data_IF_094196173343
#
_entry.id   IF_094196173343
#
_cell.length_a   1.000
_cell.length_b   1.000
_cell.length_c   1.000
_cell.angle_alpha   90.00
_cell.angle_beta   90.00
_cell.angle_gamma   90.00
#
_symmetry.space_group_name_H-M   'P 1'
#
loop_
_entity.id
_entity.type
_entity.pdbx_description
1 polymer ?
#
# COMPACT_ATOMS: atom_id res chain seq x y z
N UNK A 1 -1.65 -10.69 1.51
CA UNK A 1 -2.93 -10.34 2.67
C UNK A 1 -2.59 -10.31 3.94
N UNK A 2 -3.23 -10.00 4.83
CA UNK A 2 -2.60 -9.61 6.51
C UNK A 2 -4.46 -10.53 6.78
N UNK A 3 -4.65 -11.90 6.92
CA UNK A 3 -5.18 -12.55 7.67
C UNK A 3 -4.84 -13.19 9.22
N UNK A 4 -5.90 -12.99 10.12
CA UNK A 4 -5.94 -13.21 11.32
C UNK A 4 -6.68 -14.23 11.72
N UNK A 5 -6.05 -15.03 12.42
CA UNK A 5 -6.98 -16.28 12.68
C UNK A 5 -6.92 -16.33 13.83
N UNK A 6 -7.63 -16.27 14.62
CA UNK A 6 -7.91 -15.54 16.54
C UNK A 6 -7.43 -17.05 16.94
N UNK A 7 -6.56 -16.57 18.36
CA UNK A 7 -5.61 -17.48 19.24
C UNK A 7 -4.83 -18.29 18.55
N UNK A 8 -4.23 -17.74 17.63
CA UNK A 8 -3.16 -18.45 16.79
C UNK A 8 -2.09 -17.72 16.29
N UNK A 9 -2.77 -16.38 15.52
CA UNK A 9 -2.04 -14.92 15.03
C UNK A 9 -1.14 -14.50 16.32
N UNK A 10 0.06 -14.02 15.76
CA UNK A 10 0.81 -13.47 17.02
C UNK A 10 0.52 -11.68 16.42
N UNK A 11 0.65 -10.92 17.64
CA UNK A 11 0.96 -9.05 17.17
C UNK A 11 2.35 -9.57 16.74
N UNK A 12 2.71 -8.44 15.75
CA UNK A 12 3.98 -8.61 14.99
C UNK A 12 5.08 -7.61 15.68
N UNK A 13 4.36 -6.80 16.67
CA UNK A 13 5.23 -6.03 18.08
C UNK A 13 5.28 -6.33 19.22
N UNK A 14 4.40 -7.15 19.51
CA UNK A 14 4.52 -7.23 21.12
C UNK A 14 4.93 -9.02 21.16
N UNK A 15 4.18 -10.01 20.22
CA UNK A 15 4.87 -11.18 20.07
C UNK A 15 3.62 -11.94 20.95
N UNK A 16 2.62 -11.18 21.29
CA UNK A 16 1.18 -11.82 22.04
C UNK A 16 0.39 -12.53 21.24
N UNK A 17 -0.13 -13.67 21.03
CA UNK A 17 -1.58 -13.80 20.42
C UNK A 17 -2.66 -12.80 20.46
N UNK A 18 -3.33 -13.04 19.14
CA UNK A 18 -4.41 -11.95 19.30
C UNK A 18 -5.83 -13.04 19.64
N UNK A 19 -6.64 -11.87 20.51
CA UNK A 19 -7.78 -12.65 20.91
C UNK A 19 -8.94 -11.78 20.17
N UNK A 20 -9.97 -12.50 20.07
CA UNK A 20 -11.44 -12.00 19.28
C UNK A 20 -11.37 -10.83 19.77
N UNK A 21 -12.07 -10.44 21.05
CA UNK A 21 -12.37 -9.65 21.88
C UNK A 21 -11.40 -8.49 21.92
N UNK A 22 -10.44 -8.48 21.52
CA UNK A 22 -8.66 -7.37 21.18
C UNK A 22 -9.37 -6.38 19.81
N UNK A 23 -8.76 -5.14 20.24
CA UNK A 23 -8.98 -4.01 19.48
C UNK A 23 -7.47 -4.11 18.63
N UNK A 24 -7.93 -4.96 17.27
CA UNK A 24 -6.76 -5.37 16.17
C UNK A 24 -7.06 -4.63 14.81
N UNK A 25 -5.59 -4.80 13.80
CA UNK A 25 -5.60 -3.94 13.04
C UNK A 25 -4.79 -4.71 12.30
N UNK A 26 -5.32 -5.09 11.28
CA UNK A 26 -4.59 -6.52 10.02
C UNK A 26 -3.90 -4.83 8.89
N UNK A 27 -2.73 -5.36 8.80
CA UNK A 27 -2.20 -4.12 7.34
C UNK A 27 -2.03 -5.55 6.43
N UNK A 28 -2.92 -4.99 5.02
CA UNK A 28 -2.75 -5.63 3.93
C UNK A 28 -1.11 -5.57 3.60
N UNK A 29 -0.88 -6.08 2.72
CA UNK A 29 0.45 -6.42 1.87
C UNK A 29 -0.25 -4.79 0.57
N UNK A 30 0.02 -3.93 1.23
CA UNK A 30 -0.41 -2.81 0.25
C UNK A 30 0.57 -1.55 -0.33
N UNK A 31 2.51 -1.86 0.61
CA UNK A 31 3.06 -1.05 0.65
C UNK A 31 4.29 -1.60 -0.46
N UNK A 32 4.58 -1.17 -1.65
CA UNK A 32 5.24 -1.24 -2.57
C UNK A 32 6.89 -1.37 -2.26
N UNK A 33 7.19 -0.31 -2.15
CA UNK A 33 8.08 -0.04 -1.25
C UNK A 33 8.92 -0.87 -0.48
N UNK A 34 9.82 -1.48 -0.71
CA UNK A 34 10.33 -2.26 0.74
C UNK A 34 11.60 -1.30 1.84
N UNK A 35 11.91 0.01 1.22
CA UNK A 35 12.52 0.87 2.00
C UNK A 35 11.91 2.19 2.16
N UNK A 36 10.23 1.63 1.96
CA UNK A 36 9.64 2.88 3.05
C UNK A 36 9.64 2.28 4.27
N UNK A 37 9.49 3.39 5.18
CA UNK A 37 9.81 3.21 6.92
C UNK A 37 8.16 2.26 7.23
N UNK A 38 7.12 2.13 6.49
CA UNK A 38 6.06 1.75 6.90
C UNK A 38 6.22 0.31 6.54
N UNK A 39 7.07 0.11 5.62
CA UNK A 39 6.89 -1.38 5.06
C UNK A 39 6.73 -2.38 6.02
N UNK A 40 8.02 -2.24 7.65
CA UNK A 40 8.04 -3.19 8.44
C UNK A 40 6.43 -3.36 8.89
N UNK A 41 5.31 -2.60 8.58
CA UNK A 41 4.33 -3.45 9.21
C UNK A 41 3.17 -4.37 8.19
N UNK A 42 3.92 -3.90 6.86
CA UNK A 42 2.93 -4.28 5.56
C UNK A 42 2.97 -6.26 5.84
N UNK A 43 1.61 -6.33 5.37
CA UNK A 43 1.24 -8.03 5.27
C UNK A 43 1.23 -8.59 7.34
N UNK A 44 1.00 -8.05 7.86
CA UNK A 44 1.16 -8.04 9.59
C UNK A 44 -0.11 -7.31 10.04
N UNK A 45 -0.54 -8.21 11.44
CA UNK A 45 -1.38 -7.90 12.23
C UNK A 45 -0.80 -7.49 13.36
N UNK A 46 -1.91 -6.92 14.20
CA UNK A 46 -1.07 -6.14 14.99
C UNK A 46 -2.24 -5.85 16.28
N UNK A 47 -1.94 -5.27 17.78
CA UNK A 47 -2.94 -4.79 18.68
C UNK A 47 -2.85 -3.59 18.11
N UNK A 48 -3.94 -2.74 18.08
CA UNK A 48 -3.92 -1.54 17.43
C UNK A 48 -3.22 -0.64 18.84
N UNK A 49 -3.40 -0.99 20.42
CA UNK A 49 -2.49 0.23 21.05
C UNK A 49 -1.21 -0.58 20.95
N UNK A 50 -0.64 -1.92 20.39
CA UNK A 50 0.86 -1.73 20.10
C UNK A 50 1.14 -0.42 18.76
N UNK A 51 0.22 -0.82 17.82
CA UNK A 51 0.57 0.76 16.73
C UNK A 51 0.88 1.52 17.08
N UNK A 52 -0.15 2.58 17.95
CA UNK A 52 0.14 3.71 18.43
C UNK A 52 0.88 4.04 19.05
N UNK A 53 1.94 3.28 19.55
CA UNK A 53 2.78 3.48 20.38
C UNK A 53 4.37 3.85 19.58
N UNK A 54 3.79 3.08 18.13
CA UNK A 54 5.36 3.45 17.04
C UNK A 54 5.33 4.71 16.45
N UNK A 55 6.87 5.14 16.60
CA UNK A 55 6.79 6.77 16.15
C UNK A 55 6.28 7.12 14.51
N UNK A 56 6.00 6.07 13.83
CA UNK A 56 5.55 5.92 12.70
C UNK A 56 3.87 5.93 12.67
N UNK A 57 3.01 6.11 13.73
CA UNK A 57 1.77 5.65 13.78
C UNK A 57 0.68 6.99 12.94
N UNK A 58 1.69 7.99 13.23
CA UNK A 58 0.88 9.20 12.30
C UNK A 58 0.80 9.22 11.07
N UNK A 59 1.74 8.63 10.14
CA UNK A 59 2.03 8.20 9.05
C UNK A 59 1.56 6.95 8.20
N UNK A 60 1.19 6.02 8.97
CA UNK A 60 1.04 4.88 9.24
C UNK A 60 -1.00 4.95 9.02
N UNK A 61 -1.60 6.04 10.21
CA UNK A 61 -2.94 5.99 10.19
C UNK A 61 -3.78 7.18 9.08
N UNK A 62 -2.63 7.88 8.68
CA UNK A 62 -3.12 8.16 6.94
C UNK A 62 -2.84 7.49 5.83
N UNK A 63 -1.88 6.80 5.79
CA UNK A 63 -1.85 5.15 4.75
C UNK A 63 -3.26 4.66 4.81
N UNK A 64 -3.84 4.35 6.11
CA UNK A 64 -5.11 3.66 6.33
C UNK A 64 -6.16 4.64 6.09
N UNK A 65 -6.48 5.76 6.30
CA UNK A 65 -7.26 6.56 5.62
C UNK A 65 -7.25 6.43 4.33
N UNK A 66 -5.94 6.59 3.73
CA UNK A 66 -5.93 6.89 2.42
C UNK A 66 -7.04 5.69 1.93
N UNK A 67 -6.10 4.25 2.19
CA UNK A 67 -6.70 3.02 1.55
C UNK A 67 -8.21 2.67 1.91
N UNK A 68 -8.34 2.99 3.37
CA UNK A 68 -10.25 2.69 3.10
C UNK A 68 -11.06 4.05 2.48
N UNK A 69 -10.45 4.89 1.64
CA UNK A 69 -11.40 6.21 1.10
C UNK A 69 -11.24 5.31 -0.48
N UNK A 70 -10.17 4.54 -0.72
CA UNK A 70 -9.97 4.25 -2.05
C UNK A 70 -10.76 2.14 -1.91
N UNK A 71 -11.08 2.05 -0.57
CA UNK A 71 -11.65 0.79 -0.50
C UNK A 71 -13.46 0.43 -1.07
N UNK A 72 -13.93 1.31 -1.37
CA UNK A 72 -15.22 1.06 -1.27
C UNK A 72 -15.87 0.69 -2.92
N UNK A 73 -14.32 0.43 -3.61
CA UNK A 73 -15.31 0.49 -5.25
C UNK A 73 -13.90 -0.14 -5.86
N UNK A 74 -12.93 -0.82 -6.79
CA UNK A 74 -11.93 -1.06 -7.46
C UNK A 74 -12.41 -0.32 -8.69
N UNK A 75 -12.49 1.19 -8.42
CA UNK A 75 -12.81 2.35 -9.30
C UNK A 75 -11.59 2.90 -10.62
N UNK A 76 -11.74 2.34 -11.70
CA UNK A 76 -10.38 3.21 -12.47
C UNK A 76 -10.48 4.38 -12.45
N UNK A 77 -8.98 5.27 -12.02
CA UNK A 77 -8.81 6.68 -11.73
C UNK A 77 -9.00 7.37 -13.36
N UNK A 78 -8.85 6.80 -14.40
CA UNK A 78 -8.84 7.43 -16.10
C UNK A 78 -10.28 7.26 -16.29
N UNK A 79 -11.59 6.41 -16.83
CA UNK A 79 -12.88 6.38 -16.80
C UNK A 79 -13.85 6.78 -15.68
N UNK A 80 -13.67 6.49 -14.46
CA UNK A 80 -14.16 6.49 -13.54
C UNK A 80 -15.48 5.19 -13.02
N UNK A 81 -15.17 4.15 -13.84
CA UNK A 81 -16.21 3.06 -13.75
C UNK A 81 -15.01 1.80 -12.97
N UNK A 82 -16.29 0.75 -12.49
CA UNK A 82 -15.87 -0.27 -11.87
C UNK A 82 -14.94 -1.26 -12.47
N UNK A 83 -13.71 -1.69 -11.95
CA UNK A 83 -13.22 -2.64 -12.17
C UNK A 83 -13.83 -4.21 -12.12
N UNK A 84 -14.18 -4.55 -12.67
CA UNK A 84 -14.92 -5.69 -12.27
C UNK A 84 -14.07 -7.26 -12.52
N UNK A 85 -13.19 -7.50 -13.66
CA UNK A 85 -12.54 -8.44 -13.30
C UNK A 85 -10.76 -8.31 -13.53
N UNK A 86 -10.43 -9.32 -12.90
CA UNK A 86 -9.52 -9.41 -11.53
C UNK A 86 -7.92 -9.05 -12.59
N UNK A 87 -8.49 -9.84 -13.68
CA UNK A 87 -7.34 -9.50 -14.72
C UNK A 87 -6.70 -8.56 -15.79
N UNK A 88 -8.19 -7.72 -15.83
CA UNK A 88 -7.84 -6.32 -15.98
C UNK A 88 -7.45 -5.16 -14.88
N UNK A 89 -7.18 -5.61 -13.81
CA UNK A 89 -7.29 -4.92 -12.62
C UNK A 89 -5.46 -4.52 -12.24
N UNK A 90 -5.34 -3.17 -12.08
CA UNK A 90 -3.87 -2.80 -11.71
C UNK A 90 -4.43 -1.89 -10.64
N UNK A 91 -3.37 -1.97 -9.13
CA UNK A 91 -3.45 -1.31 -8.44
C UNK A 91 -2.01 -0.69 -7.99
N UNK A 92 -1.76 0.57 -7.79
CA UNK A 92 -0.39 1.22 -7.39
C UNK A 92 -0.27 0.56 -5.84
N UNK A 93 -1.05 0.50 -4.96
CA UNK A 93 -0.74 0.40 -3.39
C UNK A 93 -0.11 1.80 -2.93
N UNK A 94 0.52 1.69 -1.71
CA UNK A 94 1.55 2.69 -1.25
C UNK A 94 2.76 2.83 -1.70
N UNK A 95 3.14 3.92 -2.75
CA UNK A 95 4.38 3.92 -3.17
C UNK A 95 5.69 4.48 -2.36
N UNK A 96 4.86 5.86 -0.65
CA UNK A 96 5.78 6.67 -0.63
C UNK A 96 4.83 6.71 0.60
N UNK A 97 4.84 6.95 1.77
CA UNK A 97 4.58 7.54 3.02
C UNK A 97 4.94 8.89 3.06
N UNK A 98 5.91 9.37 2.14
CA UNK A 98 6.19 10.41 2.84
C UNK A 98 5.57 11.43 1.75
N UNK A 99 4.72 12.70 2.46
CA UNK A 99 3.73 13.75 1.21
C UNK A 99 4.81 14.25 0.69
N UNK A 100 6.10 14.67 0.98
CA UNK A 100 6.53 15.45 -0.03
C UNK A 100 7.59 14.94 -1.32
N UNK A 101 6.86 13.72 -1.24
CA UNK A 101 7.78 12.97 -2.50
C UNK A 101 6.45 13.24 -3.49
N UNK A 102 7.30 13.40 -4.40
CA UNK A 102 5.69 13.54 -5.77
C UNK A 102 5.10 12.76 -6.30
N UNK A 103 5.70 11.18 -5.78
CA UNK A 103 5.09 9.79 -6.09
C UNK A 103 3.85 9.62 -5.14
N UNK A 104 3.48 10.50 -4.29
CA UNK A 104 2.56 10.41 -3.35
C UNK A 104 1.32 10.59 -3.69
N UNK A 105 1.28 11.70 -4.65
CA UNK A 105 -0.17 11.94 -5.59
C UNK A 105 -0.97 10.65 -5.85
N UNK A 106 0.04 9.50 -6.15
CA UNK A 106 -0.40 8.32 -7.08
C UNK A 106 -0.77 7.43 -6.14
N UNK A 107 -0.24 7.27 -4.99
CA UNK A 107 -0.74 6.06 -3.78
C UNK A 107 -2.12 6.13 -3.96
N UNK A 108 -2.32 4.47 -3.97
CA UNK A 108 -3.58 4.20 -3.77
C UNK A 108 -4.58 3.72 -5.40
N UNK A 109 -3.89 4.63 -6.57
CA UNK A 109 -4.26 4.67 -7.77
C UNK A 109 -5.01 3.00 -8.58
N UNK A 110 -5.75 3.05 -8.81
CA UNK A 110 -6.35 1.82 -9.42
C UNK A 110 -6.72 2.18 -10.67
N UNK A 111 -6.62 1.27 -11.93
CA UNK A 111 -7.00 1.29 -13.26
C UNK A 111 -6.93 -0.24 -13.63
N UNK A 112 -8.36 0.36 -15.17
CA UNK A 112 -8.29 -0.95 -16.32
C UNK A 112 -7.03 -0.86 -16.46
N UNK A 113 -6.33 -1.79 -17.17
CA UNK A 113 -5.26 -2.74 -17.44
C UNK A 113 -4.53 -1.31 -18.67
N UNK A 114 -5.68 -1.81 -19.66
CA UNK A 114 -5.76 -0.78 -20.80
C UNK A 114 -5.28 0.94 -20.87
N UNK A 115 -6.34 1.28 -19.72
CA UNK A 115 -6.35 3.03 -19.10
C UNK A 115 -4.69 2.68 -18.91
N UNK A 116 -4.03 2.13 -17.72
CA UNK A 116 -2.88 2.50 -17.32
C UNK A 116 -1.94 2.51 -18.32
N UNK A 117 -1.44 1.60 -19.14
CA UNK A 117 -0.66 1.75 -20.52
C UNK A 117 -1.15 3.10 -21.20
N UNK A 118 -2.02 3.43 -21.58
CA UNK A 118 -2.41 4.81 -22.18
C UNK A 118 -2.15 6.12 -21.34
N UNK A 119 -2.18 6.02 -19.81
CA UNK A 119 -2.57 7.18 -19.16
C UNK A 119 -1.06 7.67 -19.23
N UNK A 120 -1.17 9.29 -19.60
CA UNK A 120 0.21 9.95 -20.18
C UNK A 120 1.46 9.71 -18.70
N UNK A 121 0.78 10.56 -17.59
CA UNK A 121 1.63 10.59 -16.72
C UNK A 121 2.21 9.19 -16.00
N UNK A 122 2.36 8.25 -16.73
CA UNK A 122 2.47 6.78 -16.43
C UNK A 122 3.83 6.93 -16.76
N UNK A 123 4.21 7.62 -17.41
CA UNK A 123 6.06 8.00 -18.24
C UNK A 123 6.41 8.59 -17.10
N UNK A 124 6.08 9.70 -16.46
CA UNK A 124 6.32 10.90 -15.69
C UNK A 124 6.39 9.83 -14.15
N UNK A 125 5.72 8.61 -13.40
CA UNK A 125 5.75 7.66 -12.71
C UNK A 125 7.01 6.75 -12.84
N UNK A 126 7.10 6.23 -14.40
CA UNK A 126 8.23 5.06 -14.62
C UNK A 126 9.57 6.15 -14.32
N UNK A 127 9.77 7.53 -14.33
CA UNK A 127 11.08 8.42 -14.42
C UNK A 127 11.37 8.19 -12.70
N UNK A 128 9.87 8.73 -11.72
CA UNK A 128 10.36 9.06 -10.79
C UNK A 128 10.98 7.69 -10.01
N UNK A 129 10.49 6.39 -10.39
CA UNK A 129 10.84 5.13 -9.80
C UNK A 129 11.86 5.03 -10.11
N UNK A 130 11.77 5.00 -11.51
CA UNK A 130 13.65 4.63 -11.92
C UNK A 130 14.60 5.24 -11.04
N UNK A 131 14.19 6.95 -11.18
CA UNK A 131 15.78 7.59 -10.25
C UNK A 131 15.33 7.36 -8.67
N UNK A 132 14.26 6.76 -8.22
CA UNK A 132 14.48 6.11 -6.71
C UNK A 132 15.27 5.28 -6.68
N UNK A 133 15.37 3.95 -7.62
CA UNK A 133 15.80 3.02 -7.81
C UNK A 133 17.64 2.41 -7.95
N UNK A 134 17.78 4.05 -8.79
CA UNK A 134 18.98 4.01 -8.57
C UNK A 134 19.88 5.11 -7.41
N UNK A 135 18.78 5.21 -6.87
CA UNK A 135 19.13 6.37 -5.47
C UNK A 135 19.24 5.47 -3.85
N UNK A 136 18.49 4.18 -4.32
CA UNK A 136 18.67 2.99 -3.14
C UNK A 136 17.30 3.62 -2.68
N UNK A 137 16.34 4.52 -2.52
CA UNK A 137 15.49 4.78 -1.91
C UNK A 137 14.07 4.56 -2.63
N UNK A 138 14.06 3.47 -3.39
CA UNK A 138 13.41 2.10 -3.69
C UNK A 138 14.06 0.83 -3.66
N UNK A 139 13.22 -0.10 -2.87
CA UNK A 139 13.92 -1.57 -3.04
C UNK A 139 12.19 -2.07 -3.12
N UNK A 140 12.35 -3.74 -4.46
CA UNK A 140 11.57 -4.07 -4.62
C UNK A 140 11.50 -4.01 -6.24
N UNK A 141 10.44 -4.68 -6.72
CA UNK A 141 10.31 -5.80 -8.24
C UNK A 141 8.55 -5.54 -8.23
N UNK A 142 7.76 -5.12 -7.35
CA UNK A 142 6.69 -5.04 -8.06
C UNK A 142 5.53 -4.58 -8.42
N UNK A 143 6.77 -3.57 -9.04
CA UNK A 143 6.26 -2.28 -9.72
C UNK A 143 6.92 -2.11 -10.82
N UNK A 144 7.61 -3.21 -11.14
CA UNK A 144 8.50 -3.24 -12.68
C UNK A 144 8.04 -3.01 -14.22
N UNK A 145 6.76 -3.42 -13.78
CA UNK A 145 5.62 -3.42 -15.45
C UNK A 145 5.64 -1.90 -15.67
N UNK A 146 5.86 -1.20 -14.86
CA UNK A 146 5.89 0.56 -15.06
C UNK A 146 7.04 0.82 -15.89
N UNK A 147 8.28 0.08 -15.86
CA UNK A 147 8.97 0.93 -16.00
C UNK A 147 9.61 -0.03 -17.97
N UNK A 148 8.39 -0.47 -18.50
CA UNK A 148 8.04 -1.30 -19.28
C UNK A 148 7.06 -0.60 -20.39
#
# INVERSE_FOLDING_TARGET
>A
MALIFYGSTTCSLCGCVLKENENILAIPAAIANKADPLYKFNDQAFHLECLKKQPEYKELELMLSLLNKHKSSKICFVCNLPITKPDDYIGLGLLTSDNSNPMFKYNFLEFHKQHFYEWEERKVLAEYLKIQKESHQWVGDSLDFILG
#
